data_IF_445468873758
#
_entry.id   IF_445468873758
#
_cell.length_a   1.000
_cell.length_b   1.000
_cell.length_c   1.000
_cell.angle_alpha   90.00
_cell.angle_beta   90.00
_cell.angle_gamma   90.00
#
_symmetry.space_group_name_H-M   'P 1'
#
loop_
_entity.id
_entity.type
_entity.pdbx_description
1 polymer ?
#
# COMPACT_ATOMS: atom_id res chain seq x y z
N UNK A 1 23.52 -34.90 6.60
CA UNK A 1 23.07 -33.51 6.23
C UNK A 1 23.73 -32.74 7.34
N UNK A 2 24.51 -32.51 8.37
CA UNK A 2 24.59 -31.76 9.57
C UNK A 2 23.87 -30.42 9.35
N UNK A 3 22.82 -29.96 9.97
CA UNK A 3 22.31 -28.94 10.17
C UNK A 3 22.70 -27.90 11.12
N UNK A 4 24.12 -27.44 10.38
CA UNK A 4 24.90 -26.61 11.44
C UNK A 4 23.63 -24.93 12.23
N UNK A 5 23.50 -25.40 13.29
CA UNK A 5 22.49 -24.37 14.57
C UNK A 5 23.57 -22.88 13.85
N UNK A 6 23.41 -22.18 12.83
CA UNK A 6 23.92 -21.36 13.10
C UNK A 6 23.43 -19.91 13.94
N UNK A 7 23.79 -19.61 15.22
CA UNK A 7 23.43 -18.87 16.41
C UNK A 7 22.93 -17.60 15.61
N UNK A 8 21.75 -17.42 15.28
CA UNK A 8 21.68 -15.82 15.02
C UNK A 8 21.97 -14.63 15.79
N UNK A 9 22.37 -13.41 15.35
CA UNK A 9 22.53 -12.53 15.75
C UNK A 9 21.51 -11.63 16.63
N UNK A 10 21.77 -11.19 17.82
CA UNK A 10 20.71 -10.43 18.82
C UNK A 10 19.89 -9.38 17.78
N UNK A 11 19.38 -9.16 17.87
CA UNK A 11 18.59 -7.84 17.10
C UNK A 11 17.65 -7.10 18.41
N UNK A 12 17.40 -6.11 18.17
CA UNK A 12 16.12 -5.25 18.99
C UNK A 12 15.80 -4.02 18.21
N UNK A 13 14.37 -4.21 18.46
CA UNK A 13 13.14 -3.60 18.23
C UNK A 13 12.80 -2.37 19.37
N UNK A 14 13.10 -1.19 19.02
CA UNK A 14 12.65 -0.42 20.06
C UNK A 14 11.53 0.87 19.33
N UNK A 15 10.36 1.16 19.85
CA UNK A 15 9.66 2.15 19.72
C UNK A 15 9.70 3.14 20.01
N UNK A 16 9.08 4.68 19.43
CA UNK A 16 9.14 6.03 20.14
C UNK A 16 8.72 6.31 21.17
N UNK A 17 7.89 5.16 22.09
CA UNK A 17 7.65 5.24 23.14
C UNK A 17 8.84 4.98 23.96
N UNK A 18 9.37 4.22 23.85
CA UNK A 18 10.47 4.06 24.43
C UNK A 18 10.58 2.14 24.69
N UNK A 19 8.64 1.87 24.65
CA UNK A 19 8.99 0.27 24.44
C UNK A 19 10.18 -0.71 23.46
N UNK A 20 10.84 -1.67 24.31
CA UNK A 20 12.06 -2.59 23.86
C UNK A 20 11.71 -4.04 24.02
N UNK A 21 11.83 -4.54 22.35
CA UNK A 21 11.63 -6.21 22.20
C UNK A 21 12.87 -6.24 21.52
N UNK A 22 13.25 -7.79 22.06
CA UNK A 22 14.45 -8.30 21.69
C UNK A 22 14.34 -9.60 20.92
N UNK A 23 15.02 -9.96 19.66
CA UNK A 23 15.05 -10.93 19.01
C UNK A 23 16.42 -11.61 18.78
N UNK A 24 15.72 -12.02 17.40
CA UNK A 24 17.12 -12.38 16.63
C UNK A 24 17.16 -11.63 14.87
N UNK A 25 18.37 -11.69 14.65
CA UNK A 25 18.49 -10.75 12.75
C UNK A 25 18.05 -11.55 12.24
N UNK A 26 17.06 -10.89 10.95
CA UNK A 26 17.05 -12.03 9.75
C UNK A 26 17.34 -10.30 8.68
N UNK A 27 17.69 -11.33 7.86
CA UNK A 27 17.80 -10.23 6.32
C UNK A 27 19.18 -9.78 6.52
N UNK A 28 19.22 -8.43 6.21
CA UNK A 28 20.90 -7.82 6.31
C UNK A 28 21.11 -7.37 7.53
N UNK A 29 22.47 -7.99 8.07
CA UNK A 29 22.56 -6.95 9.33
C UNK A 29 23.02 -5.81 9.25
N UNK A 30 22.43 -4.32 9.99
CA UNK A 30 22.37 -3.28 10.08
C UNK A 30 21.28 -2.61 11.01
N UNK A 31 20.77 -1.57 10.67
CA UNK A 31 19.86 -0.74 11.57
C UNK A 31 19.19 0.72 10.44
N UNK A 32 17.51 0.17 10.73
CA UNK A 32 16.47 0.25 10.02
C UNK A 32 15.38 1.21 10.88
N UNK A 33 15.02 2.26 10.30
CA UNK A 33 13.72 2.80 11.00
C UNK A 33 12.69 3.33 9.88
N UNK A 34 11.15 3.45 11.12
CA UNK A 34 10.27 3.71 10.05
C UNK A 34 9.11 3.46 10.70
N UNK A 35 7.83 3.84 10.08
CA UNK A 35 6.73 3.85 11.62
C UNK A 35 6.13 2.15 11.02
N UNK A 36 5.78 1.90 12.36
CA UNK A 36 5.83 0.57 12.60
C UNK A 36 4.03 0.05 12.14
N UNK A 37 3.92 -0.83 11.65
CA UNK A 37 2.47 -1.17 11.17
C UNK A 37 2.37 -2.60 11.13
N UNK A 38 1.10 -3.70 11.00
CA UNK A 38 0.68 -4.76 11.04
C UNK A 38 -0.17 -5.49 9.97
N UNK A 39 0.38 -6.23 9.44
CA UNK A 39 -0.58 -7.02 8.50
C UNK A 39 -1.09 -8.27 8.88
N UNK A 40 -2.45 -8.71 8.53
CA UNK A 40 -2.91 -9.61 9.22
C UNK A 40 -3.30 -10.91 8.02
N UNK A 41 -2.30 -10.70 6.93
CA UNK A 41 -2.37 -11.62 5.80
C UNK A 41 -1.81 -12.88 6.23
N UNK A 42 -1.45 -13.86 6.09
CA UNK A 42 -1.39 -15.56 6.32
C UNK A 42 -0.37 -16.27 5.06
N UNK A 43 -0.47 -15.65 4.27
CA UNK A 43 -0.06 -15.13 2.81
C UNK A 43 0.52 -14.39 2.34
N UNK A 44 1.37 -14.27 1.09
CA UNK A 44 1.41 -13.14 -0.28
C UNK A 44 2.52 -12.20 0.84
N UNK A 45 3.53 -12.64 1.63
CA UNK A 45 4.83 -11.55 2.28
C UNK A 45 5.29 -10.85 0.61
N UNK A 46 5.62 -11.60 -0.29
CA UNK A 46 6.68 -11.35 -1.66
C UNK A 46 5.96 -9.85 -1.41
N UNK A 47 4.60 -9.73 -1.87
CA UNK A 47 3.56 -8.79 -2.79
C UNK A 47 3.33 -7.98 -1.84
N UNK A 48 3.56 -8.02 -0.33
CA UNK A 48 3.47 -6.91 0.80
C UNK A 48 4.85 -6.04 0.36
N UNK A 49 6.01 -7.20 0.51
CA UNK A 49 7.05 -6.08 0.57
C UNK A 49 7.37 -4.98 -0.19
N UNK A 50 6.90 -5.88 -1.39
CA UNK A 50 7.08 -4.85 -2.90
C UNK A 50 6.07 -4.07 -3.15
N UNK A 51 5.01 -3.94 -2.66
CA UNK A 51 3.96 -3.22 -2.56
C UNK A 51 4.65 -1.48 -2.04
N UNK A 52 4.07 -0.74 -3.21
CA UNK A 52 4.99 0.92 -2.55
C UNK A 52 4.03 0.99 -2.10
N UNK A 53 2.78 1.39 -1.20
CA UNK A 53 2.30 1.72 -0.20
C UNK A 53 2.78 1.49 1.16
N UNK A 54 3.43 0.75 1.43
CA UNK A 54 4.53 0.41 2.37
C UNK A 54 5.65 1.40 2.46
N UNK A 55 5.90 1.79 1.88
CA UNK A 55 7.08 2.58 1.79
C UNK A 55 7.66 3.78 3.32
N UNK A 56 8.70 3.66 3.66
CA UNK A 56 8.90 4.02 4.55
C UNK A 56 8.30 3.38 6.14
N UNK A 57 7.56 2.22 6.28
CA UNK A 57 7.07 1.20 6.90
C UNK A 57 8.05 0.00 7.55
N UNK A 58 8.08 -0.28 8.82
CA UNK A 58 8.47 -1.53 9.21
C UNK A 58 7.52 -2.18 9.33
N UNK A 59 6.99 -2.96 9.19
CA UNK A 59 5.72 -4.31 8.60
C UNK A 59 6.04 -6.02 9.45
N UNK A 60 5.14 -5.32 10.59
CA UNK A 60 5.31 -6.89 11.78
C UNK A 60 4.32 -7.30 10.74
N UNK A 61 4.63 -8.83 10.19
CA UNK A 61 3.75 -10.25 9.20
C UNK A 61 2.97 -10.65 11.23
N UNK A 62 2.05 -10.73 10.99
CA UNK A 62 1.04 -11.26 12.34
C UNK A 62 0.97 -12.95 11.65
N UNK A 63 1.58 -13.53 11.22
CA UNK A 63 1.37 -14.89 10.46
C UNK A 63 2.60 -15.83 11.47
N UNK A 64 2.84 -16.85 11.35
CA UNK A 64 3.92 -17.70 12.79
C UNK A 64 4.65 -17.72 11.58
N UNK A 65 5.37 -18.41 10.81
CA UNK A 65 5.96 -18.23 9.85
C UNK A 65 6.35 -17.51 8.40
N UNK A 66 7.77 -17.08 7.98
CA UNK A 66 7.80 -15.74 7.06
C UNK A 66 8.70 -16.67 5.92
N UNK A 67 8.88 -16.73 4.34
CA UNK A 67 10.15 -17.53 3.98
C UNK A 67 10.44 -18.61 3.85
N UNK A 68 8.81 -19.33 4.20
CA UNK A 68 9.08 -20.64 4.47
C UNK A 68 8.61 -21.52 2.92
N UNK A 69 7.91 -20.40 1.37
CA UNK A 69 7.69 -20.88 0.40
C UNK A 69 8.78 -20.13 -0.64
N UNK A 70 9.78 -19.28 0.07
CA UNK A 70 10.81 -18.44 -0.95
C UNK A 70 9.90 -17.38 -1.58
N UNK A 71 10.94 -16.76 -2.45
CA UNK A 71 10.43 -16.05 -3.54
C UNK A 71 10.38 -16.14 -5.35
N UNK A 72 9.65 -15.30 -5.75
CA UNK A 72 9.57 -15.71 -7.10
C UNK A 72 8.87 -14.39 -7.78
N UNK A 73 9.84 -14.12 -8.88
CA UNK A 73 9.77 -13.33 -10.00
C UNK A 73 8.17 -12.68 -10.36
N UNK A 74 7.27 -13.28 -10.30
CA UNK A 74 5.73 -13.29 -10.65
C UNK A 74 5.40 -12.34 -9.74
N UNK A 75 5.29 -12.81 -8.71
CA UNK A 75 4.94 -12.27 -7.45
C UNK A 75 5.70 -11.28 -6.64
N UNK A 76 5.52 -10.09 -7.56
CA UNK A 76 6.27 -8.86 -7.23
C UNK A 76 5.15 -7.27 -7.62
N UNK A 77 5.07 -6.84 -6.62
CA UNK A 77 3.69 -5.33 -7.05
C UNK A 77 4.64 -4.11 -7.47
N UNK A 78 6.13 -4.29 -7.11
CA UNK A 78 6.95 -3.20 -8.08
C UNK A 78 8.42 -3.25 -8.51
N UNK A 79 9.37 -2.65 -8.57
CA UNK A 79 10.64 -2.84 -8.93
C UNK A 79 11.43 -3.77 -8.21
N UNK A 80 11.30 -3.53 -6.60
CA UNK A 80 12.17 -3.95 -5.69
C UNK A 80 11.31 -3.92 -4.31
N UNK A 81 11.83 -4.45 -3.44
CA UNK A 81 11.06 -4.07 -1.83
C UNK A 81 11.19 -2.49 -1.60
N UNK A 82 9.96 -2.55 -0.87
CA UNK A 82 9.48 -1.09 -0.49
C UNK A 82 9.27 -0.66 0.82
N UNK A 83 9.44 -2.25 1.74
CA UNK A 83 9.34 -2.01 3.34
C UNK A 83 10.62 -1.40 3.57
N UNK A 84 10.81 -0.86 4.87
CA UNK A 84 12.34 -0.24 5.49
C UNK A 84 12.54 -1.47 6.13
N UNK A 85 11.42 -2.84 6.88
CA UNK A 85 12.26 -3.33 7.44
C UNK A 85 10.72 -4.44 7.84
N UNK A 86 11.20 -5.46 8.32
CA UNK A 86 10.18 -6.49 8.87
C UNK A 86 10.43 -7.39 10.03
N UNK A 87 9.32 -7.46 11.21
CA UNK A 87 8.99 -7.74 12.02
C UNK A 87 7.91 -9.16 12.19
N UNK A 88 8.76 -10.47 12.23
CA UNK A 88 8.02 -11.56 12.44
C UNK A 88 8.32 -12.66 13.73
N UNK A 89 7.38 -13.81 13.82
CA UNK A 89 7.76 -14.55 15.02
C UNK A 89 8.64 -15.55 14.58
N UNK A 90 8.85 -15.95 13.23
CA UNK A 90 9.61 -17.18 12.82
C UNK A 90 10.18 -17.03 11.23
N UNK A 91 11.47 -16.88 10.69
CA UNK A 91 12.31 -16.17 9.73
C UNK A 91 12.56 -17.90 9.47
N UNK A 92 12.07 -18.39 8.34
CA UNK A 92 12.52 -19.72 7.67
C UNK A 92 13.75 -19.28 6.51
N UNK A 93 14.97 -19.74 6.84
CA UNK A 93 15.75 -20.02 5.95
C UNK A 93 15.86 -20.59 4.78
N UNK A 94 14.99 -21.85 5.03
CA UNK A 94 15.17 -22.40 3.97
C UNK A 94 13.43 -22.91 3.39
N UNK A 95 13.01 -23.05 2.48
CA UNK A 95 11.51 -23.24 1.56
C UNK A 95 11.46 -24.27 0.67
N UNK A 96 10.22 -24.37 0.34
CA UNK A 96 9.78 -25.61 -0.16
C UNK A 96 8.84 -25.76 -1.02
N UNK A 97 8.59 -24.25 -1.82
CA UNK A 97 7.92 -24.46 -3.06
C UNK A 97 8.62 -24.85 -4.49
N UNK A 98 7.44 -25.73 -5.27
CA UNK A 98 8.62 -25.62 -6.34
C UNK A 98 8.80 -24.54 -7.30
N UNK A 99 8.06 -23.85 -7.59
CA UNK A 99 8.28 -22.40 -8.25
C UNK A 99 9.40 -21.23 -7.40
N UNK A 100 9.58 -21.47 -6.35
CA UNK A 100 10.54 -20.38 -6.03
C UNK A 100 11.83 -20.00 -6.28
N UNK A 101 12.18 -19.33 -6.65
CA UNK A 101 13.75 -19.31 -7.31
C UNK A 101 14.54 -18.56 -6.51
N UNK A 102 14.33 -18.37 -5.38
CA UNK A 102 15.35 -17.82 -4.13
C UNK A 102 14.47 -18.20 -2.65
N UNK A 103 15.73 -17.93 -1.57
CA UNK A 103 15.14 -17.79 -0.62
C UNK A 103 15.09 -16.08 0.10
N UNK A 104 14.12 -15.99 0.76
CA UNK A 104 13.34 -14.45 1.04
C UNK A 104 14.95 -14.05 2.08
N UNK A 105 15.88 -14.90 2.69
CA UNK A 105 17.08 -14.20 3.43
C UNK A 105 17.73 -13.89 2.78
N UNK A 106 18.56 -14.46 1.16
CA UNK A 106 19.10 -13.76 0.11
C UNK A 106 18.13 -12.57 -0.59
N UNK A 107 16.88 -12.58 -0.63
CA UNK A 107 16.42 -11.54 -1.29
C UNK A 107 16.11 -10.35 -0.63
N UNK A 108 16.38 -10.52 1.09
CA UNK A 108 16.66 -9.55 1.81
C UNK A 108 17.67 -8.45 1.88
N UNK A 109 18.88 -9.54 2.06
CA UNK A 109 20.22 -9.38 1.98
C UNK A 109 20.77 -8.46 0.62
N UNK A 110 20.07 -8.97 -0.94
CA UNK A 110 20.58 -7.99 -2.03
C UNK A 110 19.50 -7.03 -1.84
N UNK A 111 18.53 -6.55 -1.35
CA UNK A 111 17.91 -5.45 -1.23
C UNK A 111 17.90 -4.58 0.32
N UNK A 112 19.21 -4.96 0.69
CA UNK A 112 19.50 -4.35 2.35
C UNK A 112 18.13 -4.20 3.24
N UNK A 113 17.33 -5.32 3.02
CA UNK A 113 16.59 -5.16 4.39
C UNK A 113 16.52 -5.54 5.56
N UNK A 114 16.34 -4.85 6.27
CA UNK A 114 17.41 -5.15 8.09
C UNK A 114 15.75 -5.62 8.68
N UNK A 115 15.89 -7.15 9.55
CA UNK A 115 14.77 -7.46 9.98
C UNK A 115 15.22 -8.50 11.24
N UNK A 116 14.09 -8.33 12.11
CA UNK A 116 14.30 -9.25 13.44
C UNK A 116 13.18 -10.21 13.34
N UNK A 117 13.26 -11.41 13.94
CA UNK A 117 12.64 -12.99 14.04
C UNK A 117 12.88 -12.84 15.25
N UNK A 118 11.84 -13.98 15.88
CA UNK A 118 11.74 -15.03 17.01
C UNK A 118 11.51 -13.74 18.21
N UNK A 119 10.81 -12.75 18.01
CA UNK A 119 9.97 -11.56 18.52
C UNK A 119 8.10 -12.22 19.38
N UNK A 120 7.62 -11.65 20.07
CA UNK A 120 6.16 -11.93 20.25
C UNK A 120 5.20 -10.78 19.54
N UNK A 121 5.13 -11.39 18.15
CA UNK A 121 4.74 -10.66 17.65
C UNK A 121 2.96 -10.36 17.34
N UNK A 122 2.24 -11.42 18.57
CA UNK A 122 0.99 -10.64 19.21
C UNK A 122 1.19 -9.69 20.44
N UNK A 123 1.68 -9.59 20.99
CA UNK A 123 2.13 -8.89 21.87
C UNK A 123 2.60 -7.22 21.51
N UNK A 124 3.54 -7.63 20.11
CA UNK A 124 3.70 -5.86 19.37
C UNK A 124 2.71 -5.82 18.45
N UNK A 125 1.62 -6.37 18.05
CA UNK A 125 0.22 -6.20 17.33
C UNK A 125 -0.46 -5.41 18.57
N UNK A 126 -0.72 -6.45 19.35
CA UNK A 126 -1.88 -5.69 20.58
C UNK A 126 -1.27 -4.38 21.28
N UNK A 127 0.14 -4.49 21.01
CA UNK A 127 0.38 -2.96 21.69
C UNK A 127 0.08 -1.96 20.88
N UNK A 128 0.88 -2.25 19.58
CA UNK A 128 0.31 -1.01 18.72
C UNK A 128 -1.27 -0.93 18.23
N UNK A 129 -1.69 -1.59 17.74
CA UNK A 129 -3.50 -1.42 18.68
C UNK A 129 -3.67 -0.46 19.04
N UNK A 130 -3.05 -0.49 20.45
CA UNK A 130 -3.82 0.22 21.59
C UNK A 130 -3.38 1.33 21.56
N UNK A 131 -1.97 1.37 21.45
CA UNK A 131 -1.04 2.98 21.77
C UNK A 131 -0.99 3.85 20.23
N UNK A 132 -1.38 2.92 18.94
CA UNK A 132 -1.68 3.62 17.71
C UNK A 132 -0.23 3.72 16.49
N UNK A 133 -0.28 3.80 15.84
CA UNK A 133 0.74 4.02 15.12
C UNK A 133 2.12 4.58 15.18
N UNK A 134 3.37 4.28 14.98
CA UNK A 134 4.31 5.46 15.73
C UNK A 134 5.60 5.31 15.26
N UNK A 135 6.74 5.53 15.06
CA UNK A 135 7.80 5.33 14.88
C UNK A 135 8.52 4.41 15.58
N UNK A 136 9.42 3.95 14.69
CA UNK A 136 10.19 2.44 15.23
C UNK A 136 11.79 2.58 15.03
N UNK A 137 12.49 1.75 15.74
CA UNK A 137 13.88 1.12 14.59
C UNK A 137 14.37 0.11 15.05
N UNK A 138 14.75 -0.96 13.92
CA UNK A 138 15.33 -2.48 14.50
C UNK A 138 16.75 -2.35 13.98
N UNK A 139 17.68 -2.81 15.14
CA UNK A 139 18.90 -2.98 15.20
C UNK A 139 19.22 -4.10 15.51
N UNK A 140 20.34 -4.36 14.73
CA UNK A 140 21.17 -5.76 14.58
C UNK A 140 22.56 -5.76 14.65
N UNK A 141 23.11 -4.72 15.07
CA UNK A 141 24.42 -3.77 15.03
C UNK A 141 24.73 -3.05 15.93
N UNK A 142 23.75 -2.16 16.83
CA UNK A 142 23.46 -0.80 17.81
C UNK A 142 23.01 -1.97 19.14
N UNK A 143 23.49 -2.11 20.12
CA UNK A 143 22.83 -2.60 21.27
C UNK A 143 22.48 -1.63 22.35
N UNK A 144 23.11 0.01 22.44
CA UNK A 144 22.86 1.13 23.56
C UNK A 144 21.41 1.42 22.93
N UNK A 145 20.73 1.19 24.26
CA UNK A 145 19.19 2.21 23.98
C UNK A 145 19.12 3.50 23.93
N UNK A 146 20.11 3.95 24.33
CA UNK A 146 20.53 4.90 24.28
C UNK A 146 20.70 6.13 23.11
N UNK A 147 21.59 5.28 22.41
CA UNK A 147 22.18 5.39 20.87
C UNK A 147 20.72 5.10 20.00
N UNK A 148 20.13 4.38 19.96
CA UNK A 148 19.03 4.01 19.54
C UNK A 148 17.84 4.97 19.70
N UNK A 149 17.48 5.59 20.78
CA UNK A 149 16.63 6.59 21.02
C UNK A 149 16.93 7.84 20.39
N UNK A 150 18.21 8.43 20.18
CA UNK A 150 18.79 9.21 19.85
C UNK A 150 18.63 9.16 18.02
N UNK A 151 18.72 7.96 17.52
CA UNK A 151 18.91 7.59 16.41
C UNK A 151 16.84 8.05 16.06
N UNK A 152 16.72 7.55 16.50
CA UNK A 152 14.87 7.34 16.53
C UNK A 152 14.36 8.54 16.69
N UNK A 153 14.44 9.78 17.56
CA UNK A 153 13.88 11.18 17.84
C UNK A 153 13.96 11.83 16.79
N UNK A 154 14.97 10.61 15.20
CA UNK A 154 15.25 12.22 14.23
C UNK A 154 14.40 11.82 13.22
N UNK A 155 13.97 10.29 13.34
CA UNK A 155 12.60 9.66 12.07
C UNK A 155 11.18 10.83 12.04
N UNK A 156 11.51 11.57 10.99
CA UNK A 156 10.03 12.34 10.69
C UNK A 156 8.54 11.31 11.31
N UNK A 157 7.46 11.85 11.49
CA UNK A 157 6.53 11.11 11.47
C UNK A 157 5.83 10.83 9.89
N UNK A 158 4.87 10.48 10.09
CA UNK A 158 4.33 10.00 8.60
C UNK A 158 3.32 10.87 8.33
N UNK A 159 2.97 12.09 8.99
CA UNK A 159 1.96 13.27 8.69
C UNK A 159 2.94 14.18 8.27
N UNK A 160 2.43 14.34 7.27
CA UNK A 160 3.17 15.68 6.32
C UNK A 160 4.57 15.19 5.48
N UNK A 161 4.70 13.64 5.38
CA UNK A 161 5.65 13.46 4.09
C UNK A 161 4.73 12.76 3.00
N UNK A 162 5.61 13.47 1.77
CA UNK A 162 5.32 13.28 0.55
C UNK A 162 5.95 12.16 0.53
N UNK A 163 5.85 10.72 0.06
CA UNK A 163 6.40 10.12 0.10
C UNK A 163 6.03 9.00 -1.53
N UNK A 164 5.34 9.38 -2.47
CA UNK A 164 4.95 9.16 -3.70
C UNK A 164 6.13 9.56 -4.70
N UNK A 165 6.75 10.20 -4.64
CA UNK A 165 7.69 10.91 -5.21
C UNK A 165 9.03 10.17 -5.52
N UNK A 166 9.14 9.15 -4.23
CA UNK A 166 10.13 8.06 -3.91
C UNK A 166 10.14 6.47 -4.68
N UNK A 167 8.41 6.73 -4.86
CA UNK A 167 8.51 4.88 -5.76
C UNK A 167 7.44 5.03 -6.93
N UNK A 168 7.10 6.08 -7.08
CA UNK A 168 6.54 6.81 -8.55
C UNK A 168 7.35 6.43 -9.35
N UNK A 169 7.05 6.14 -10.86
CA UNK A 169 7.96 6.36 -12.70
C UNK A 169 8.86 7.87 -12.60
N UNK A 170 9.40 7.65 -12.67
CA UNK A 170 10.05 9.20 -13.45
C UNK A 170 10.22 9.32 -14.95
N UNK A 171 9.50 8.66 -15.53
CA UNK A 171 9.33 8.94 -17.20
C UNK A 171 8.10 8.06 -16.79
N UNK A 172 7.48 8.86 -18.26
CA UNK A 172 6.28 8.07 -18.56
C UNK A 172 6.40 7.18 -19.58
N UNK A 173 5.51 5.71 -19.57
CA UNK A 173 5.90 4.22 -20.04
C UNK A 173 5.05 4.09 -20.35
N UNK A 174 4.75 2.77 -21.34
CA UNK A 174 3.26 2.27 -22.15
C UNK A 174 3.05 0.76 -21.90
N UNK A 175 1.96 0.35 -21.58
CA UNK A 175 1.65 -0.91 -21.41
C UNK A 175 0.07 -1.88 -22.05
N UNK A 176 0.10 -2.72 -22.47
CA UNK A 176 -0.71 -3.35 -23.29
C UNK A 176 -0.59 -3.20 -24.86
N UNK A 177 -1.44 -3.81 -25.20
CA UNK A 177 -1.74 -3.48 -27.39
C UNK A 177 -2.21 -2.28 -27.84
N UNK A 178 -1.48 -2.09 -28.29
CA UNK A 178 -1.43 -0.53 -28.86
C UNK A 178 -3.17 -0.46 -29.69
N UNK A 179 -3.45 -1.42 -29.92
CA UNK A 179 -4.87 -1.81 -30.83
C UNK A 179 -6.35 -2.37 -30.02
N UNK A 180 -5.84 -2.34 -28.64
CA UNK A 180 -6.83 -2.08 -27.63
C UNK A 180 -7.84 -1.24 -27.68
N UNK A 181 -8.85 -1.70 -27.39
CA UNK A 181 -10.11 -1.02 -27.69
C UNK A 181 -10.18 0.42 -26.62
N UNK A 182 -9.47 0.79 -25.10
CA UNK A 182 -9.69 1.76 -24.72
C UNK A 182 -8.47 2.07 -24.25
N UNK A 183 -7.92 3.38 -24.36
CA UNK A 183 -6.13 4.05 -24.20
C UNK A 183 -6.94 4.68 -22.28
N UNK A 184 -6.27 4.03 -20.85
CA UNK A 184 -6.39 4.76 -20.10
C UNK A 184 -4.83 5.67 -19.61
N UNK A 185 -4.78 6.63 -19.27
CA UNK A 185 -3.68 7.44 -18.38
C UNK A 185 -3.73 6.69 -17.29
N UNK A 186 -2.48 6.13 -16.86
CA UNK A 186 -2.72 6.02 -15.04
C UNK A 186 -1.82 7.32 -14.51
N UNK A 187 -2.51 7.90 -14.00
CA UNK A 187 -1.33 8.38 -12.80
C UNK A 187 -0.46 7.67 -11.53
N UNK A 188 0.78 7.86 -11.64
CA UNK A 188 1.27 6.88 -11.07
C UNK A 188 1.75 7.81 -9.85
N UNK A 189 1.28 7.41 -8.34
CA UNK A 189 1.86 7.75 -6.92
C UNK A 189 2.49 6.31 -6.54
N UNK A 190 2.77 5.56 -7.02
CA UNK A 190 3.50 4.69 -6.02
C UNK A 190 2.42 3.26 -6.76
N UNK A 191 2.12 3.20 -8.27
CA UNK A 191 1.34 2.01 -8.41
C UNK A 191 1.60 0.01 -8.63
N UNK A 192 0.62 -0.35 -8.00
CA UNK A 192 0.73 -1.73 -7.93
C UNK A 192 1.06 -2.51 -9.27
N UNK A 193 1.70 -3.01 -9.76
CA UNK A 193 1.72 -4.03 -11.17
C UNK A 193 0.24 -5.18 -11.41
N UNK A 194 -0.62 -4.91 -10.03
CA UNK A 194 -2.07 -5.79 -10.31
C UNK A 194 -2.72 -4.51 -10.72
N UNK A 195 -2.29 -3.41 -10.36
CA UNK A 195 -3.62 -2.59 -10.67
C UNK A 195 -3.34 -2.67 -12.67
N UNK A 196 -2.21 -2.45 -13.39
CA UNK A 196 -1.77 -2.36 -14.48
C UNK A 196 -2.68 -3.54 -15.49
N UNK A 197 -2.53 -4.35 -15.14
CA UNK A 197 -2.39 -6.04 -14.73
C UNK A 197 -4.08 -6.40 -15.11
N UNK A 198 -4.73 -5.65 -14.21
CA UNK A 198 -6.08 -6.17 -13.90
C UNK A 198 -6.45 -4.78 -15.48
N UNK A 199 -6.35 -4.13 -15.90
CA UNK A 199 -6.49 -2.93 -16.63
C UNK A 199 -6.42 -3.79 -18.44
N UNK A 200 -4.90 -4.15 -18.31
CA UNK A 200 -4.40 -5.00 -19.71
C UNK A 200 -5.42 -6.10 -19.66
N UNK A 201 -5.70 -6.58 -18.62
CA UNK A 201 -6.45 -7.83 -19.15
C UNK A 201 -8.06 -7.80 -19.78
N UNK A 202 -8.38 -5.99 -19.51
CA UNK A 202 -9.75 -6.27 -19.92
C UNK A 202 -9.83 -5.29 -21.13
N UNK A 203 -8.42 -5.20 -22.13
CA UNK A 203 -8.60 -4.83 -23.36
C UNK A 203 -7.83 -3.06 -23.06
N UNK A 204 -7.21 -2.78 -22.21
CA UNK A 204 -6.86 -1.04 -22.60
C UNK A 204 -5.52 -1.13 -22.34
N UNK A 205 -5.38 -0.54 -23.38
CA UNK A 205 -3.63 0.02 -23.62
C UNK A 205 -3.76 1.35 -22.36
N UNK A 206 -2.26 1.18 -21.64
CA UNK A 206 -2.10 2.14 -20.22
C UNK A 206 -1.44 3.48 -20.85
N UNK A 207 -1.25 4.17 -20.66
CA UNK A 207 0.19 5.14 -20.21
C UNK A 207 0.37 5.61 -19.18
N UNK A 208 1.24 5.10 -18.29
CA UNK A 208 1.63 5.43 -17.49
C UNK A 208 2.20 6.77 -16.88
N UNK A 209 2.12 7.38 -15.96
CA UNK A 209 2.57 9.28 -15.86
C UNK A 209 3.53 9.62 -14.71
N UNK A 210 4.41 9.79 -14.49
CA UNK A 210 5.00 10.53 -13.57
C UNK A 210 4.20 11.14 -13.14
N UNK A 211 4.61 11.74 -11.55
CA UNK A 211 3.90 12.32 -10.44
C UNK A 211 3.58 13.73 -10.81
N UNK A 212 4.69 14.34 -11.66
CA UNK A 212 4.73 15.83 -11.88
C UNK A 212 4.76 15.47 -13.46
N UNK A 213 3.31 15.58 -13.81
CA UNK A 213 2.92 15.19 -14.61
C UNK A 213 1.36 16.95 -15.15
N UNK A 214 1.65 16.94 -16.56
CA UNK A 214 0.58 18.69 -16.29
C UNK A 214 -0.74 17.75 -17.60
N UNK A 215 -1.53 18.63 -17.09
CA UNK A 215 -2.96 18.55 -17.80
C UNK A 215 -2.65 18.61 -19.09
N UNK A 216 -1.71 19.28 -19.75
CA UNK A 216 -2.06 19.17 -21.08
C UNK A 216 -1.30 17.63 -21.17
N UNK A 217 -0.12 17.07 -21.12
CA UNK A 217 0.68 15.72 -21.26
C UNK A 217 -0.45 14.74 -21.24
N UNK A 218 -1.39 15.04 -20.57
CA UNK A 218 -2.49 13.63 -19.79
C UNK A 218 -3.70 13.50 -21.20
N UNK A 219 -3.74 15.10 -21.26
CA UNK A 219 -5.16 14.98 -22.95
C UNK A 219 -4.62 15.26 -23.91
N UNK A 220 -2.89 15.42 -24.20
CA UNK A 220 -2.66 14.67 -25.51
C UNK A 220 -2.28 14.06 -25.33
N UNK A 221 -2.61 12.73 -24.59
CA UNK A 221 -2.65 11.31 -24.97
C UNK A 221 -3.95 11.02 -25.15
N UNK A 222 -5.26 11.33 -25.22
CA UNK A 222 -6.61 11.35 -25.69
C UNK A 222 -6.96 9.82 -25.10
N UNK A 223 -6.57 9.82 -23.46
CA UNK A 223 -7.27 8.64 -23.09
C UNK A 223 -8.82 8.69 -22.95
N UNK A 224 -9.53 7.24 -23.15
CA UNK A 224 -10.95 7.38 -22.71
C UNK A 224 -11.14 7.30 -21.36
N UNK A 225 -10.23 7.56 -20.30
CA UNK A 225 -10.62 7.07 -18.82
C UNK A 225 -9.01 7.89 -18.22
N UNK A 226 -9.10 7.99 -16.72
CA UNK A 226 -8.32 8.20 -15.66
C UNK A 226 -8.15 6.81 -15.02
N UNK A 227 -7.23 6.45 -14.54
CA UNK A 227 -6.79 5.97 -13.54
C UNK A 227 -5.80 6.65 -12.81
N UNK A 228 -6.23 6.76 -10.90
CA UNK A 228 -5.60 7.44 -10.01
C UNK A 228 -4.91 5.93 -9.41
N UNK A 229 -3.72 5.67 -9.08
CA UNK A 229 -3.31 4.52 -8.44
C UNK A 229 -2.96 4.68 -6.99
N UNK A 230 -2.90 4.07 -6.22
CA UNK A 230 -2.29 3.70 -4.82
C UNK A 230 -1.38 4.24 -4.80
N UNK A 231 -0.54 4.64 -3.34
CA UNK A 231 0.81 4.96 -3.30
C UNK A 231 1.12 5.13 -2.05
N UNK A 232 2.22 5.79 -1.18
CA UNK A 232 2.39 5.85 0.55
C UNK A 232 2.42 7.54 0.68
N UNK A 233 2.49 7.59 2.06
CA UNK A 233 2.66 8.83 2.38
C UNK A 233 1.07 9.54 2.78
N UNK A 234 1.17 10.87 3.03
CA UNK A 234 0.27 11.96 3.36
C UNK A 234 -0.40 12.34 2.52
N UNK A 235 -1.81 12.18 1.99
CA UNK A 235 -2.37 13.10 0.66
C UNK A 235 -2.61 14.52 1.07
N UNK A 236 -2.46 15.13 2.03
CA UNK A 236 -2.73 16.44 2.15
C UNK A 236 -1.81 17.22 1.58
N UNK A 237 -0.80 16.73 1.48
CA UNK A 237 0.53 17.47 1.01
C UNK A 237 0.63 17.41 -0.31
N UNK A 238 -0.13 16.76 -1.11
CA UNK A 238 -0.03 16.83 -2.89
C UNK A 238 -0.65 17.18 -3.42
N UNK A 239 -0.61 18.71 -2.65
CA UNK A 239 -1.74 19.99 -3.52
C UNK A 239 -1.63 20.12 -4.93
N UNK A 240 -0.48 19.48 -5.70
CA UNK A 240 -0.54 20.19 -7.34
C UNK A 240 -1.07 18.71 -8.11
N UNK A 241 -1.15 17.43 -7.10
CA UNK A 241 -1.89 16.18 -7.82
C UNK A 241 -3.50 16.42 -7.33
N UNK A 242 -3.54 17.15 -6.30
CA UNK A 242 -5.03 17.46 -5.75
C UNK A 242 -5.79 18.30 -7.08
N UNK A 243 -5.06 19.87 -7.52
CA UNK A 243 -5.53 20.39 -8.41
C UNK A 243 -5.47 19.98 -9.87
N UNK A 244 -4.44 19.24 -9.92
CA UNK A 244 -4.64 18.25 -11.35
C UNK A 244 -6.27 17.11 -11.63
N UNK A 245 -6.30 16.58 -10.80
CA UNK A 245 -7.46 15.69 -10.41
C UNK A 245 -8.31 16.83 -10.17
N UNK A 246 -8.62 17.93 -9.43
CA UNK A 246 -9.89 18.38 -9.80
C UNK A 246 -10.00 18.98 -11.51
N UNK A 247 -9.00 19.39 -12.60
CA UNK A 247 -9.07 19.81 -13.52
C UNK A 247 -9.37 18.42 -14.28
N UNK A 248 -9.17 16.78 -13.93
CA UNK A 248 -9.42 15.98 -15.08
C UNK A 248 -11.16 15.85 -14.60
N UNK A 249 -11.12 16.37 -13.48
CA UNK A 249 -12.91 16.02 -13.03
C UNK A 249 -14.12 16.63 -13.99
N UNK A 250 -13.32 17.71 -13.84
CA UNK A 250 -13.85 18.43 -14.91
C UNK A 250 -13.90 18.23 -16.81
N UNK A 251 -12.69 17.46 -16.99
CA UNK A 251 -13.10 16.92 -18.82
C UNK A 251 -14.20 15.89 -18.49
N UNK A 252 -14.55 15.59 -17.90
CA UNK A 252 -15.77 14.67 -17.67
C UNK A 252 -15.84 13.29 -18.04
N UNK A 253 -14.55 12.52 -18.02
CA UNK A 253 -14.09 11.50 -18.30
C UNK A 253 -14.21 10.17 -17.14
N UNK A 254 -14.45 9.30 -17.42
CA UNK A 254 -14.69 8.45 -16.56
C UNK A 254 -12.85 8.34 -15.97
N UNK A 255 -13.29 8.16 -14.30
CA UNK A 255 -11.86 8.13 -13.52
C UNK A 255 -12.41 7.10 -12.29
N UNK A 256 -11.06 6.35 -11.86
CA UNK A 256 -11.05 5.31 -10.88
C UNK A 256 -10.26 5.34 -10.01
N UNK A 257 -10.37 6.08 -8.69
CA UNK A 257 -9.29 6.39 -7.96
C UNK A 257 -9.31 4.92 -7.06
N UNK A 258 -7.64 4.63 -6.43
CA UNK A 258 -7.48 3.57 -5.63
C UNK A 258 -6.93 3.84 -4.68
N UNK A 259 -6.95 3.64 -3.03
CA UNK A 259 -6.20 3.49 -1.78
C UNK A 259 -5.68 5.60 -2.52
N UNK A 260 -4.82 5.72 -2.16
CA UNK A 260 -4.10 7.38 -2.38
C UNK A 260 -4.95 7.82 -3.08
N UNK A 261 -5.52 7.39 -4.01
CA UNK A 261 -5.85 8.25 -5.67
C UNK A 261 -7.46 8.66 -4.85
N UNK A 262 -8.20 7.40 -3.97
CA UNK A 262 -9.45 7.52 -3.47
C UNK A 262 -9.36 8.90 -3.06
N UNK A 263 -8.29 9.05 -1.74
CA UNK A 263 -8.23 10.74 -0.78
C UNK A 263 -7.59 11.46 -1.68
N UNK A 264 -7.04 11.02 -2.88
CA UNK A 264 -6.86 12.56 -3.18
C UNK A 264 -7.93 12.89 -4.42
N UNK A 265 -9.14 12.27 -4.85
CA UNK A 265 -10.15 12.51 -4.99
C UNK A 265 -10.87 13.13 -4.31
N UNK A 266 -11.21 12.65 -3.24
CA UNK A 266 -11.71 13.02 -2.23
C UNK A 266 -11.21 14.66 -1.85
N UNK A 267 -9.97 14.77 -1.32
CA UNK A 267 -9.74 16.01 -1.55
C UNK A 267 -9.61 17.05 -2.22
N UNK A 268 -9.81 16.56 -3.73
CA UNK A 268 -9.69 17.51 -4.63
C UNK A 268 -11.64 18.15 -4.69
N UNK A 269 -12.44 17.18 -4.33
CA UNK A 269 -13.95 17.71 -3.68
C UNK A 269 -14.09 18.54 -2.47
N UNK A 270 -12.76 18.80 -1.82
CA UNK A 270 -13.12 19.37 -0.67
C UNK A 270 -13.51 18.57 0.45
N UNK A 271 -12.90 17.37 0.45
CA UNK A 271 -13.05 16.48 1.44
C UNK A 271 -11.42 16.17 2.18
N UNK A 272 -11.50 16.41 3.30
CA UNK A 272 -10.55 16.21 4.23
C UNK A 272 -9.96 15.18 4.73
N UNK A 273 -8.60 15.01 4.95
CA UNK A 273 -8.64 13.38 5.35
C UNK A 273 -7.76 13.70 6.45
N UNK A 274 -7.82 12.52 7.35
CA UNK A 274 -7.09 12.56 8.59
C UNK A 274 -6.17 11.15 8.76
N UNK A 275 -5.27 10.92 9.85
CA UNK A 275 -4.52 10.00 9.77
C UNK A 275 -5.31 9.22 11.18
N UNK A 276 -5.29 7.64 11.14
CA UNK A 276 -6.45 6.69 11.43
C UNK A 276 -4.96 6.58 12.69
N UNK A 277 -5.70 5.93 14.02
CA UNK A 277 -4.99 5.42 15.08
C UNK A 277 -3.72 4.46 15.12
N UNK A 278 -4.41 2.70 14.11
CA UNK A 278 -3.10 2.06 13.47
C UNK A 278 -3.88 1.99 12.13
N UNK A 279 -4.63 2.35 11.43
CA UNK A 279 -5.05 2.06 10.04
C UNK A 279 -5.25 0.84 9.63
N UNK A 280 -5.81 0.55 8.66
CA UNK A 280 -6.45 -1.01 8.13
C UNK A 280 -5.31 -1.92 7.30
N UNK A 281 -4.57 -2.84 7.72
CA UNK A 281 -3.82 -3.61 6.84
C UNK A 281 -3.96 -5.03 6.85
N UNK A 282 -4.61 -5.60 5.68
CA UNK A 282 -4.52 -7.09 5.94
C UNK A 282 -5.49 -7.33 4.63
N UNK A 283 -5.72 -8.76 4.42
CA UNK A 283 -6.66 -9.57 3.32
C UNK A 283 -7.79 -9.75 4.05
N UNK A 284 -8.56 -9.08 4.98
CA UNK A 284 -9.57 -9.73 5.84
C UNK A 284 -10.36 -9.11 5.91
N UNK A 285 -10.49 -7.60 5.91
CA UNK A 285 -11.12 -6.69 6.18
C UNK A 285 -12.65 -6.60 5.12
N UNK A 286 -13.95 -6.33 6.15
CA UNK A 286 -15.24 -6.41 5.58
C UNK A 286 -15.53 -5.25 5.49
N UNK A 287 -16.34 -5.28 3.69
CA UNK A 287 -16.58 -3.64 3.47
C UNK A 287 -18.23 -3.85 2.65
N UNK A 288 -18.88 -3.26 3.28
CA UNK A 288 -20.40 -3.27 2.51
C UNK A 288 -20.28 -1.96 1.31
N UNK A 289 -20.85 -2.81 0.42
CA UNK A 289 -21.41 -2.52 -0.77
C UNK A 289 -22.55 -1.50 -0.50
N UNK A 290 -22.88 0.01 -0.33
CA UNK A 290 -24.40 0.30 -0.08
C UNK A 290 -24.90 0.24 -1.09
N UNK A 291 -24.92 0.27 -1.75
CA UNK A 291 -25.59 0.40 -3.32
C UNK A 291 -26.24 -0.73 -4.04
N UNK A 292 -25.41 -1.95 -3.60
CA UNK A 292 -26.15 -3.25 -3.63
C UNK A 292 -26.14 -3.81 -2.54
N UNK A 293 -26.26 -3.41 -1.22
CA UNK A 293 -26.27 -4.40 -0.05
C UNK A 293 -25.35 -5.10 0.15
N UNK A 294 -24.38 -5.75 -0.63
CA UNK A 294 -23.57 -7.02 -0.44
C UNK A 294 -22.66 -6.78 0.12
N UNK A 295 -21.90 -7.79 1.29
CA UNK A 295 -20.72 -7.43 1.91
C UNK A 295 -20.06 -8.44 0.89
N UNK A 296 -18.26 -7.46 0.85
CA UNK A 296 -17.08 -8.11 -0.12
C UNK A 296 -16.38 -8.03 1.48
N UNK A 297 -15.18 -9.14 1.37
CA UNK A 297 -14.19 -9.47 1.63
C UNK A 297 -12.92 -8.48 0.79
N UNK A 298 -12.31 -7.63 1.59
CA UNK A 298 -10.89 -6.73 1.02
C UNK A 298 -9.85 -6.51 1.72
N UNK A 299 -8.76 -6.56 0.48
CA UNK A 299 -7.40 -6.20 0.65
C UNK A 299 -7.03 -4.60 1.29
N UNK A 300 -6.83 -4.49 2.11
CA UNK A 300 -6.47 -2.96 2.92
C UNK A 300 -5.14 -2.43 3.56
N UNK A 301 -4.64 -1.45 2.71
CA UNK A 301 -2.99 -1.29 3.05
C UNK A 301 -3.28 -0.04 3.13
N UNK A 302 -3.93 1.18 4.53
CA UNK A 302 -3.90 2.50 4.14
C UNK A 302 -4.09 2.92 5.69
N UNK A 303 -3.00 4.38 6.10
CA UNK A 303 -3.10 4.62 7.11
C UNK A 303 -3.68 5.87 7.32
N UNK A 304 -4.57 6.49 6.22
CA UNK A 304 -4.75 7.70 6.29
C UNK A 304 -6.73 7.48 6.06
N UNK A 305 -7.60 8.05 5.90
CA UNK A 305 -9.39 7.73 5.38
C UNK A 305 -9.62 9.44 5.39
N UNK A 306 -10.46 9.37 4.34
CA UNK A 306 -11.30 10.55 4.37
C UNK A 306 -12.20 10.80 5.31
N UNK A 307 -12.69 12.36 5.61
CA UNK A 307 -13.28 12.74 7.02
C UNK A 307 -15.18 12.52 6.52
N UNK A 308 -15.60 11.50 7.02
CA UNK A 308 -16.94 11.72 6.70
C UNK A 308 -18.35 12.38 6.81
N UNK A 309 -17.81 13.72 8.26
CA UNK A 309 -18.18 14.30 8.27
C UNK A 309 -18.63 15.56 7.08
N UNK A 310 -17.43 15.78 6.17
CA UNK A 310 -16.98 16.48 5.28
C UNK A 310 -17.72 16.07 4.18
N UNK A 311 -17.95 14.81 3.88
CA UNK A 311 -18.94 14.16 2.69
C UNK A 311 -20.22 14.14 3.26
N UNK A 312 -20.63 14.31 4.04
CA UNK A 312 -22.34 14.67 4.50
C UNK A 312 -22.74 15.96 4.46
N UNK A 313 -21.71 17.30 4.25
CA UNK A 313 -21.83 18.56 3.68
C UNK A 313 -21.93 18.97 2.49
N UNK A 314 -21.52 17.66 1.77
CA UNK A 314 -21.26 18.05 0.20
C UNK A 314 -22.13 17.06 -0.19
N UNK A 315 -23.16 17.58 -0.87
CA UNK A 315 -24.42 16.96 -1.84
C UNK A 315 -23.91 16.33 -3.15
N UNK A 316 -22.83 16.73 -3.75
CA UNK A 316 -22.57 15.84 -5.17
C UNK A 316 -21.78 14.95 -4.56
N UNK A 317 -21.27 14.15 -3.90
CA UNK A 317 -20.99 12.92 -3.47
C UNK A 317 -21.73 11.85 -2.66
N UNK A 318 -21.42 11.30 -2.84
CA UNK A 318 -22.05 9.86 -3.00
C UNK A 318 -21.26 9.06 -2.11
N UNK A 319 -21.57 8.17 -0.76
CA UNK A 319 -20.32 6.73 -0.26
C UNK A 319 -21.72 5.80 -1.08
N UNK A 320 -20.22 4.66 -1.66
CA UNK A 320 -20.60 3.69 -2.03
C UNK A 320 -20.23 2.31 -1.39
N UNK A 321 -19.17 2.62 -0.76
CA UNK A 321 -18.67 1.63 0.30
C UNK A 321 -18.05 1.78 1.96
N UNK A 322 -18.84 1.34 2.78
CA UNK A 322 -18.66 1.18 4.38
C UNK A 322 -17.84 0.15 4.99
N UNK A 323 -16.76 0.45 5.46
CA UNK A 323 -16.16 -0.67 6.65
C UNK A 323 -17.07 -1.15 7.40
N UNK A 324 -17.12 -2.23 7.41
CA UNK A 324 -18.29 -3.36 8.65
C UNK A 324 -17.68 -3.24 10.29
N UNK A 325 -16.10 -2.96 10.33
CA UNK A 325 -15.66 -3.01 12.19
C UNK A 325 -15.57 -1.63 12.17
N UNK A 326 -15.39 -0.37 11.70
CA UNK A 326 -15.14 0.88 12.31
C UNK A 326 -16.15 1.63 11.45
N UNK A 327 -16.85 1.62 10.33
CA UNK A 327 -17.78 2.50 9.58
C UNK A 327 -17.10 3.70 9.10
N UNK A 328 -15.67 3.43 8.86
CA UNK A 328 -15.01 4.01 8.23
C UNK A 328 -15.59 3.73 6.53
N UNK A 329 -15.17 5.20 5.46
CA UNK A 329 -15.58 5.34 4.10
C UNK A 329 -14.94 5.11 3.29
N UNK A 330 -15.26 3.23 2.93
CA UNK A 330 -14.41 2.90 1.95
C UNK A 330 -14.23 3.05 0.15
N UNK A 331 -15.91 4.20 -0.02
CA UNK A 331 -16.00 4.29 -1.14
C UNK A 331 -16.77 5.27 -1.52
N UNK A 332 -16.57 6.01 -2.93
CA UNK A 332 -16.83 7.31 -3.28
C UNK A 332 -17.48 7.53 -4.47
N UNK A 333 -18.39 8.19 -4.95
CA UNK A 333 -18.96 8.26 -6.23
C UNK A 333 -19.27 9.80 -6.84
N UNK A 334 -18.72 10.52 -7.40
CA UNK A 334 -19.90 11.92 -7.70
C UNK A 334 -20.98 11.85 -8.52
N UNK A 335 -21.94 12.45 -8.28
CA UNK A 335 -23.22 12.25 -8.76
C UNK A 335 -23.29 13.38 -9.96
N UNK A 336 -23.88 12.48 -11.29
CA UNK A 336 -23.52 12.68 -12.39
C UNK A 336 -22.79 12.90 -12.75
N UNK A 337 -21.46 12.43 -12.46
CA UNK A 337 -19.76 12.39 -13.40
C UNK A 337 -19.87 10.78 -13.30
N UNK A 338 -18.89 9.83 -14.49
CA UNK A 338 -18.36 8.82 -14.14
C UNK A 338 -17.59 8.48 -13.85
N UNK A 339 -17.44 9.27 -12.30
CA UNK A 339 -16.29 9.24 -11.47
C UNK A 339 -16.36 8.28 -10.03
N UNK A 340 -15.42 7.45 -9.57
CA UNK A 340 -15.69 6.87 -8.44
C UNK A 340 -14.30 6.41 -7.87
N UNK A 341 -14.25 5.96 -6.78
CA UNK A 341 -13.06 5.71 -5.77
C UNK A 341 -13.50 4.73 -4.76
N UNK A 342 -12.54 3.36 -4.41
CA UNK A 342 -12.51 3.14 -3.40
C UNK A 342 -11.10 3.46 -2.55
N UNK A 343 -11.25 2.79 -0.98
CA UNK A 343 -10.39 3.12 0.04
C UNK A 343 -9.21 1.96 0.16
N UNK A 344 -9.93 0.84 -0.31
CA UNK A 344 -9.32 -0.78 -0.40
C UNK A 344 -8.93 -0.97 -1.64
N UNK A 345 -8.34 -2.16 -1.78
CA UNK A 345 -7.67 -2.64 -3.27
C UNK A 345 -8.31 -3.86 -3.60
N UNK A 346 -8.99 -3.26 -4.82
CA UNK A 346 -9.75 -4.22 -5.79
C UNK A 346 -8.98 -5.30 -6.48
N UNK A 347 -7.58 -4.74 -7.13
CA UNK A 347 -6.81 -5.43 -7.66
C UNK A 347 -6.08 -7.03 -6.88
N UNK A 348 -6.30 -6.74 -5.54
CA UNK A 348 -6.26 -7.44 -4.56
C UNK A 348 -4.32 -8.08 -4.30
N UNK A 349 -3.71 -9.44 -4.40
CA UNK A 349 -2.52 -9.52 -4.51
C UNK A 349 -1.43 -9.00 -3.07
N UNK A 350 -1.48 -9.34 -2.45
CA UNK A 350 -2.39 -10.30 -1.84
C UNK A 350 -4.21 -10.38 -1.38
N UNK A 351 -4.92 -11.06 -1.79
CA UNK A 351 -6.06 -11.06 -0.97
C UNK A 351 -7.42 -11.61 -1.88
N UNK A 352 -8.52 -11.61 -1.40
CA UNK A 352 -9.31 -11.77 -1.70
C UNK A 352 -10.33 -11.01 -3.18
N UNK A 353 -11.17 -11.65 -4.33
CA UNK A 353 -10.73 -11.18 -5.51
C UNK A 353 -12.41 -10.58 -5.66
N UNK A 354 -13.08 -10.15 -4.17
CA UNK A 354 -14.75 -10.09 -4.57
C UNK A 354 -15.12 -8.83 -5.05
N UNK A 355 -13.97 -7.94 -5.02
CA UNK A 355 -14.39 -6.55 -5.78
C UNK A 355 -13.87 -6.40 -6.35
N UNK A 356 -12.91 -7.27 -7.95
CA UNK A 356 -12.73 -7.23 -9.09
C UNK A 356 -12.97 -6.92 -10.07
N UNK A 357 -14.61 -6.81 -9.48
CA UNK A 357 -15.99 -5.82 -11.03
C UNK A 357 -15.78 -4.60 -10.61
N UNK A 358 -15.10 -4.12 -9.93
CA UNK A 358 -14.86 -2.43 -9.95
C UNK A 358 -13.99 -2.35 -11.11
N UNK A 359 -13.41 -3.19 -11.15
CA UNK A 359 -12.48 -2.56 -12.90
C UNK A 359 -13.48 -2.56 -14.04
N UNK A 360 -14.19 -3.53 -13.82
CA UNK A 360 -14.90 -3.95 -14.84
C UNK A 360 -16.41 -2.40 -14.88
N UNK A 361 -16.76 -2.09 -14.01
CA UNK A 361 -17.71 -0.57 -13.77
C UNK A 361 -17.05 0.04 -14.47
N UNK A 362 -15.75 0.21 -14.27
CA UNK A 362 -14.81 1.56 -14.61
C UNK A 362 -14.90 1.27 -16.20
N UNK A 363 -14.59 0.32 -17.10
CA UNK A 363 -14.48 -0.59 -18.32
C UNK A 363 -16.07 0.36 -18.43
N UNK A 364 -17.37 -0.35 -18.08
CA UNK A 364 -18.41 0.37 -18.20
C UNK A 364 -18.86 1.51 -18.60
N UNK A 365 -18.32 2.53 -17.75
CA UNK A 365 -18.40 3.76 -18.29
C UNK A 365 -17.79 4.21 -19.12
N UNK A 366 -16.32 3.37 -19.45
CA UNK A 366 -15.82 4.25 -20.76
C UNK A 366 -16.51 3.77 -22.03
N UNK A 367 -17.37 3.17 -22.31
CA UNK A 367 -18.77 2.40 -22.65
C UNK A 367 -19.91 3.73 -23.64
N UNK A 368 -19.87 4.73 -22.63
CA UNK A 368 -20.88 5.38 -22.37
C UNK A 368 -20.35 6.82 -23.64
#
# INVERSE_FOLDING_TARGET
MQLKYQSKQKAILLLEDGKVFEGKAAGKIGTTTGEICFNTGMTGYQEIFTDPSYFGQIVIMNNVHVGNYGVEESEIESDSIKISGMICKKFSDGFSRKRATDSLQHYFEKDNIVSISDVDTRSIVRYVRDKGAMNCIISSEITDIEELKALLAKVPSMNGLELSSKVATKTAYEIGEKTAKYKIAVLDFGVKKNILRSLTQRDCFLKVFPLKTTLKELTDFNADGYMLSNGPGDPSVMTDEILLIKQLVETGKPIFGICLGHQLLAQSQGISTYKMHAGHRGINHPVKNIITGKCEITSQNHGFTVNADDIAKNSNIEITHVNLNDHTIEGIRLKNKPVFSVQYHPEACPGPLDSRYLFDDFIANLAK
#
